data_IF_715261341162
#
_entry.id   IF_715261341162
#
_cell.length_a   1.000
_cell.length_b   1.000
_cell.length_c   1.000
_cell.angle_alpha   90.00
_cell.angle_beta   90.00
_cell.angle_gamma   90.00
#
_symmetry.space_group_name_H-M   'P 1'
#
loop_
_entity.id
_entity.type
_entity.pdbx_description
1 polymer ?
#
# COMPACT_ATOMS: atom_id res chain seq x y z
N UNK A 1 11.29 7.76 -22.32
CA UNK A 1 11.57 6.99 -21.19
C UNK A 1 13.14 6.15 -20.92
N UNK A 2 13.40 6.86 -20.00
CA UNK A 2 15.40 6.64 -20.11
C UNK A 2 15.59 5.02 -20.11
N UNK A 3 16.06 4.50 -21.25
CA UNK A 3 16.34 3.08 -21.48
C UNK A 3 16.69 2.00 -20.52
N UNK A 4 17.13 2.34 -19.48
CA UNK A 4 17.67 1.74 -18.13
C UNK A 4 16.29 1.98 -17.23
N UNK A 5 15.66 3.06 -17.42
CA UNK A 5 14.03 2.70 -16.38
C UNK A 5 13.56 2.04 -17.16
N UNK A 6 13.41 2.03 -18.23
CA UNK A 6 12.45 0.78 -19.15
C UNK A 6 12.48 -0.34 -18.83
N UNK A 7 13.73 -0.86 -18.67
CA UNK A 7 14.60 -2.19 -18.70
C UNK A 7 14.15 -2.42 -16.86
N UNK A 8 14.18 -1.42 -16.03
CA UNK A 8 13.66 -2.10 -14.33
C UNK A 8 12.74 -2.52 -14.46
N UNK A 9 11.51 -1.39 -15.21
CA UNK A 9 9.93 -1.61 -15.18
C UNK A 9 9.82 -3.07 -15.71
N UNK A 10 10.53 -3.64 -16.92
CA UNK A 10 9.97 -4.18 -17.39
C UNK A 10 10.81 -5.78 -16.50
N UNK A 11 11.80 -5.43 -15.91
CA UNK A 11 12.26 -6.61 -14.90
C UNK A 11 11.65 -6.51 -14.16
N UNK A 12 10.87 -5.66 -13.26
CA UNK A 12 9.82 -6.13 -12.18
C UNK A 12 8.41 -6.77 -12.50
N UNK A 13 7.79 -6.51 -13.53
CA UNK A 13 7.08 -6.74 -13.94
C UNK A 13 7.41 -8.60 -14.58
N UNK A 14 8.00 -8.65 -15.24
CA UNK A 14 8.56 -10.04 -15.27
C UNK A 14 8.92 -10.86 -14.09
N UNK A 15 9.29 -10.39 -12.69
CA UNK A 15 9.27 -10.84 -12.01
C UNK A 15 8.41 -11.02 -10.52
N UNK A 16 6.75 -10.13 -10.96
CA UNK A 16 5.73 -10.32 -10.70
C UNK A 16 5.02 -11.44 -11.16
N UNK A 17 5.34 -11.56 -12.65
CA UNK A 17 4.71 -12.66 -13.39
C UNK A 17 5.16 -14.18 -13.08
N UNK A 18 6.31 -14.20 -12.86
CA UNK A 18 7.35 -15.32 -12.39
C UNK A 18 6.77 -15.35 -10.93
N UNK A 19 6.62 -14.80 -9.77
CA UNK A 19 6.19 -14.56 -8.47
C UNK A 19 4.48 -15.21 -8.46
N UNK A 20 3.16 -14.58 -9.39
CA UNK A 20 2.43 -15.04 -9.44
C UNK A 20 2.45 -16.17 -9.86
N UNK A 21 3.45 -16.50 -11.06
CA UNK A 21 2.83 -18.00 -11.43
C UNK A 21 3.03 -19.39 -10.00
N UNK A 22 4.16 -18.63 -9.30
CA UNK A 22 4.56 -20.04 -8.02
C UNK A 22 3.60 -19.49 -7.24
N UNK A 23 2.85 -19.24 -7.00
CA UNK A 23 1.76 -18.51 -5.90
C UNK A 23 0.73 -18.97 -6.60
N UNK A 24 0.40 -19.64 -7.71
CA UNK A 24 -1.25 -20.39 -8.04
C UNK A 24 -1.69 -18.90 -8.61
N UNK A 25 -1.49 -17.92 -8.54
CA UNK A 25 -1.88 -16.54 -9.20
C UNK A 25 -2.33 -15.86 -8.38
N UNK A 26 -1.70 -15.83 -6.59
CA UNK A 26 -1.84 -15.28 -5.72
C UNK A 26 -0.89 -14.04 -5.71
N UNK A 27 -1.96 -13.28 -4.99
CA UNK A 27 -0.75 -12.02 -4.61
C UNK A 27 0.28 -12.52 -3.79
N UNK A 28 1.84 -11.72 -3.83
CA UNK A 28 2.23 -12.47 -2.60
C UNK A 28 3.54 -10.65 -2.56
N UNK A 29 3.45 -10.02 -1.66
CA UNK A 29 3.85 -9.27 -1.12
C UNK A 29 5.49 -9.44 -0.94
N UNK A 30 6.21 -9.19 -1.30
CA UNK A 30 7.35 -9.64 -0.53
C UNK A 30 8.27 -8.81 0.60
N UNK A 31 7.80 -7.41 0.79
CA UNK A 31 7.96 -6.69 1.61
C UNK A 31 6.46 -5.70 1.95
N UNK A 32 6.07 -5.85 3.41
CA UNK A 32 5.06 -4.73 3.73
C UNK A 32 5.77 -4.48 5.15
N UNK A 33 5.85 -2.57 5.10
CA UNK A 33 6.36 -2.30 6.29
C UNK A 33 5.82 -1.42 6.24
N UNK A 34 4.88 -1.17 8.33
CA UNK A 34 4.32 -0.23 8.38
C UNK A 34 4.97 0.64 9.58
N UNK A 35 5.15 2.16 9.18
CA UNK A 35 6.15 2.85 9.98
C UNK A 35 5.16 3.50 11.26
N UNK A 36 5.57 3.65 12.23
CA UNK A 36 4.88 4.44 13.54
C UNK A 36 5.11 5.67 13.35
N UNK A 37 4.91 7.00 13.94
CA UNK A 37 4.72 7.97 14.06
C UNK A 37 5.99 8.30 14.92
N UNK A 38 6.01 7.51 16.07
CA UNK A 38 6.84 8.02 17.31
C UNK A 38 7.55 6.31 18.32
N UNK A 39 7.41 5.30 17.53
CA UNK A 39 7.85 3.76 18.30
C UNK A 39 7.65 3.09 16.76
N UNK A 40 8.55 2.16 16.85
CA UNK A 40 8.85 0.57 16.10
C UNK A 40 8.20 0.65 14.49
N UNK A 41 8.95 0.03 14.01
CA UNK A 41 8.43 -0.02 12.60
C UNK A 41 7.76 -1.82 12.68
N UNK A 42 6.41 -2.21 12.22
CA UNK A 42 6.30 -3.37 11.87
C UNK A 42 7.21 -3.78 10.34
N UNK A 43 7.60 -4.93 10.49
CA UNK A 43 7.71 -5.59 8.66
C UNK A 43 7.58 -6.48 8.61
N UNK A 44 6.52 -7.10 7.37
CA UNK A 44 6.10 -8.30 7.20
C UNK A 44 7.07 -8.86 5.74
N UNK A 45 7.64 -10.07 5.49
CA UNK A 45 7.59 -10.62 4.62
C UNK A 45 6.91 -11.37 3.72
N UNK A 46 7.09 -11.98 2.59
CA UNK A 46 6.03 -12.85 1.63
C UNK A 46 4.74 -12.63 1.76
N UNK A 47 4.05 -11.23 1.96
CA UNK A 47 2.82 -11.05 2.65
C UNK A 47 1.96 -11.82 1.82
N UNK A 48 0.97 -13.15 1.48
CA UNK A 48 0.12 -13.32 0.79
C UNK A 48 -1.14 -12.43 1.28
N UNK A 49 -1.66 -12.07 -0.01
CA UNK A 49 -2.94 -10.98 0.16
C UNK A 49 -4.21 -11.15 -0.96
N UNK A 50 -5.23 -11.80 -0.14
CA UNK A 50 -6.70 -11.58 -0.95
C UNK A 50 -7.62 -10.85 -1.14
N UNK A 51 -8.17 -10.67 -1.79
CA UNK A 51 -8.90 -9.46 -2.46
C UNK A 51 -10.41 -9.82 -1.41
N UNK A 52 -10.70 -8.37 -0.77
CA UNK A 52 -11.71 -8.21 0.16
C UNK A 52 -12.74 -7.26 -0.88
N UNK A 53 -12.65 -7.13 -1.83
CA UNK A 53 -13.67 -6.89 -2.96
C UNK A 53 -14.32 -5.32 -2.24
N UNK A 54 -13.68 -4.42 -1.49
CA UNK A 54 -14.11 -3.17 -0.91
C UNK A 54 -14.76 -2.20 -1.32
N UNK A 55 -14.61 -2.39 -2.76
CA UNK A 55 -15.48 -1.41 -3.90
C UNK A 55 -15.27 -2.16 -4.78
N UNK A 56 -16.68 -3.08 -4.84
CA UNK A 56 -17.20 -3.62 -6.20
C UNK A 56 -18.38 -2.97 -6.66
N UNK A 57 -18.20 -1.65 -6.69
CA UNK A 57 -18.71 -0.54 -7.03
C UNK A 57 -17.70 0.14 -8.41
N UNK A 58 -16.78 -0.36 -8.37
CA UNK A 58 -15.63 0.31 -9.18
C UNK A 58 -14.99 -1.05 -10.15
N UNK A 59 -14.42 -2.10 -8.93
CA UNK A 59 -13.91 -3.10 -9.57
C UNK A 59 -14.54 -4.02 -9.58
N UNK A 60 -14.01 -5.24 -10.37
CA UNK A 60 -14.52 -6.78 -10.18
C UNK A 60 -14.34 -7.33 -9.66
N UNK A 61 -15.25 -8.46 -8.49
CA UNK A 61 -14.45 -9.43 -7.98
C UNK A 61 -12.78 -9.69 -8.64
N UNK A 62 -12.34 -9.67 -7.26
CA UNK A 62 -11.03 -10.37 -7.34
C UNK A 62 -10.10 -9.33 -7.85
N UNK A 63 -10.12 -8.09 -7.59
CA UNK A 63 -8.75 -7.08 -8.13
C UNK A 63 -8.78 -7.11 -6.46
N UNK A 64 -7.55 -6.68 -6.56
CA UNK A 64 -6.45 -6.90 -4.88
C UNK A 64 -6.11 -5.22 -4.55
N UNK A 65 -6.44 -4.45 -3.89
CA UNK A 65 -5.33 -3.47 -4.23
C UNK A 65 -5.15 -2.98 -2.86
N UNK A 66 -4.65 -1.62 -2.46
CA UNK A 66 -3.26 -1.28 -0.83
C UNK A 66 -4.50 -1.56 -0.31
N UNK A 67 -5.50 -1.60 0.33
CA UNK A 67 -6.59 -1.63 1.20
C UNK A 67 -6.44 -2.84 1.80
N UNK A 68 -6.55 -3.61 0.56
CA UNK A 68 -6.61 -5.41 0.79
C UNK A 68 -5.29 -5.96 1.68
N UNK A 69 -4.31 -5.39 1.88
CA UNK A 69 -2.88 -5.68 2.29
C UNK A 69 -3.04 -5.24 3.65
N UNK A 70 -3.85 -4.53 4.00
CA UNK A 70 -3.81 -4.20 5.81
C UNK A 70 -4.94 -5.26 6.06
N UNK A 71 -5.94 -5.67 5.35
CA UNK A 71 -6.96 -6.36 5.71
C UNK A 71 -6.62 -7.87 5.58
N UNK A 72 -5.87 -8.59 5.06
CA UNK A 72 -5.06 -9.24 4.86
C UNK A 72 -3.76 -9.39 5.86
N UNK A 73 -3.69 -8.62 6.01
CA UNK A 73 -2.12 -8.77 7.58
C UNK A 73 -3.83 -8.73 8.65
N UNK A 74 -4.29 -8.04 9.06
CA UNK A 74 -5.32 -8.56 10.24
C UNK A 74 -6.10 -9.87 10.36
N UNK A 75 -6.32 -10.12 9.14
CA UNK A 75 -7.08 -11.73 8.89
C UNK A 75 -6.55 -12.82 9.23
N UNK A 76 -4.80 -12.31 9.10
CA UNK A 76 -3.73 -13.43 9.64
C UNK A 76 -3.11 -13.11 10.95
N UNK A 77 -4.36 -12.08 11.35
CA UNK A 77 -3.61 -12.04 13.47
C UNK A 77 -2.94 -11.18 13.30
N UNK A 78 -2.15 -10.26 12.03
CA UNK A 78 -1.06 -9.54 12.72
C UNK A 78 -0.96 -8.18 12.92
N UNK A 79 -2.32 -8.18 12.93
CA UNK A 79 -2.86 -6.41 13.09
C UNK A 79 -3.77 -6.75 14.28
N UNK A 80 -3.99 -6.20 15.66
CA UNK A 80 -5.09 -6.60 16.81
C UNK A 80 -6.36 -5.04 16.82
N UNK A 81 -5.62 -4.42 15.59
CA UNK A 81 -6.74 -3.20 15.53
C UNK A 81 -6.53 -2.45 14.00
N UNK A 82 -7.53 -2.48 13.17
CA UNK A 82 -7.50 -1.77 12.16
C UNK A 82 -9.09 -0.84 12.31
N UNK A 83 -8.42 0.71 11.95
CA UNK A 83 -9.69 1.56 11.91
C UNK A 83 -9.86 2.30 10.86
N UNK A 84 -10.73 2.11 9.96
CA UNK A 84 -10.94 2.88 8.71
C UNK A 84 -12.58 3.92 8.79
N UNK A 85 -11.96 4.94 8.34
CA UNK A 85 -12.94 6.30 8.17
C UNK A 85 -13.47 6.18 6.08
N UNK A 86 -14.93 6.52 5.89
CA UNK A 86 -15.04 6.51 4.71
C UNK A 86 -14.75 8.23 4.92
N UNK A 87 -14.57 9.00 3.81
CA UNK A 87 -13.96 10.21 3.42
C UNK A 87 -14.69 10.72 2.20
N UNK A 88 -15.72 11.37 2.38
CA UNK A 88 -16.26 12.46 0.71
C UNK A 88 -15.37 13.10 0.51
N UNK A 89 -14.61 13.72 0.98
CA UNK A 89 -13.76 15.24 1.36
C UNK A 89 -12.47 15.16 1.96
N UNK A 90 -11.70 15.47 1.29
CA UNK A 90 -9.99 16.12 2.30
C UNK A 90 -9.67 17.51 2.40
N UNK A 91 -9.68 18.20 2.93
CA UNK A 91 -9.33 19.34 2.71
C UNK A 91 -10.58 20.05 1.92
N UNK A 92 -9.75 20.81 1.09
CA UNK A 92 -10.88 21.55 -0.28
C UNK A 92 -11.15 20.49 -1.67
N UNK A 93 -10.44 19.17 -1.35
CA UNK A 93 -10.44 18.08 -2.61
C UNK A 93 -11.86 17.23 -2.11
N UNK A 94 -12.64 17.60 -3.09
CA UNK A 94 -13.88 16.89 -2.75
C UNK A 94 -14.42 16.77 -4.76
N UNK A 95 -15.00 15.34 -5.04
CA UNK A 95 -15.33 14.22 -4.35
C UNK A 95 -13.94 13.72 -4.19
N UNK A 96 -13.80 12.88 -3.17
CA UNK A 96 -12.86 11.80 -2.62
C UNK A 96 -12.68 10.18 -2.38
N UNK A 97 -14.71 9.61 -1.57
CA UNK A 97 -15.15 9.09 -1.51
C UNK A 97 -14.18 8.14 -1.52
N UNK A 98 -13.34 7.82 -0.25
CA UNK A 98 -11.84 6.86 -0.76
C UNK A 98 -12.48 6.10 1.23
N UNK A 99 -11.98 5.05 1.48
CA UNK A 99 -11.22 4.94 3.03
C UNK A 99 -9.79 5.18 3.50
N UNK A 100 -10.20 5.97 4.29
CA UNK A 100 -8.66 6.58 4.94
C UNK A 100 -8.33 5.89 6.30
N UNK A 101 -7.23 5.34 6.69
CA UNK A 101 -6.42 4.48 7.94
C UNK A 101 -6.18 5.91 9.28
N UNK A 102 -7.11 5.06 9.70
CA UNK A 102 -7.26 6.69 11.27
C UNK A 102 -6.41 5.67 12.23
N UNK A 103 -6.25 4.00 11.76
CA UNK A 103 -5.79 3.63 13.42
C UNK A 103 -5.03 2.19 12.33
N UNK A 104 -3.39 1.63 12.92
CA UNK A 104 -3.62 0.55 13.04
C UNK A 104 -2.62 0.00 14.51
N UNK A 105 -2.46 -0.86 15.10
CA UNK A 105 -2.46 -1.54 16.33
C UNK A 105 -1.78 -3.14 16.03
N UNK A 106 -0.86 -3.23 16.66
CA UNK A 106 -0.82 -4.54 16.82
C UNK A 106 0.32 -5.21 18.08
N UNK A 107 0.56 -6.14 17.87
CA UNK A 107 1.77 -6.97 19.12
C UNK A 107 2.85 -5.74 19.82
N UNK A 108 2.77 -4.51 20.75
CA UNK A 108 3.60 -3.51 20.81
C UNK A 108 3.91 -2.72 19.56
N UNK A 109 2.95 -2.23 18.96
CA UNK A 109 2.80 -1.80 17.91
C UNK A 109 1.37 -0.85 18.15
N UNK A 110 1.40 0.55 17.99
CA UNK A 110 0.28 1.57 17.57
C UNK A 110 0.12 2.83 16.83
N UNK A 111 -0.25 2.90 15.62
CA UNK A 111 0.03 4.33 15.09
C UNK A 111 -1.59 4.68 14.19
N UNK A 112 -1.70 5.86 15.26
CA UNK A 112 -3.32 6.49 15.46
C UNK A 112 -3.01 7.70 14.52
N UNK A 113 -4.20 8.14 13.64
CA UNK A 113 -4.24 9.02 13.25
C UNK A 113 -4.19 10.28 14.24
N UNK A 114 -3.43 11.42 14.19
CA UNK A 114 -3.07 12.63 14.65
C UNK A 114 -3.35 13.55 13.95
N UNK A 115 -4.31 14.60 13.81
CA UNK A 115 -4.36 15.63 12.57
C UNK A 115 -3.13 17.03 13.51
N UNK A 116 -2.36 16.94 12.14
CA UNK A 116 -2.94 17.31 10.80
C UNK A 116 -2.02 16.18 9.79
N UNK A 117 -1.40 15.25 11.06
CA UNK A 117 -0.36 14.15 10.01
C UNK A 117 -1.68 13.00 9.15
N UNK A 118 -1.30 12.52 8.05
CA UNK A 118 -2.05 11.62 7.03
C UNK A 118 -1.11 10.18 7.56
N UNK A 119 -1.96 9.41 6.99
CA UNK A 119 -1.09 8.04 6.60
C UNK A 119 -1.08 7.46 5.56
N UNK A 120 0.16 7.66 5.07
CA UNK A 120 0.40 7.75 3.38
C UNK A 120 1.22 6.41 2.87
N UNK A 121 0.64 5.49 2.22
CA UNK A 121 1.46 4.37 1.77
C UNK A 121 2.55 5.01 0.30
N UNK A 122 3.30 3.99 0.04
CA UNK A 122 3.70 3.90 -1.50
C UNK A 122 3.97 2.07 -1.74
N UNK A 123 4.06 2.05 -2.77
CA UNK A 123 3.86 1.15 -3.66
C UNK A 123 5.11 0.71 -4.54
N UNK A 124 5.84 -0.14 -4.92
CA UNK A 124 6.96 0.06 -5.76
C UNK A 124 7.81 -0.93 -6.13
N UNK A 125 8.81 -0.91 -6.37
CA UNK A 125 9.88 -2.19 -6.85
C UNK A 125 11.42 -1.51 -6.17
N UNK A 126 12.00 -2.36 -5.33
CA UNK A 126 13.38 -1.69 -5.26
C UNK A 126 14.00 -1.38 -6.39
N UNK A 127 14.01 -2.28 -7.04
CA UNK A 127 15.08 -1.81 -8.32
C UNK A 127 14.64 0.09 -9.63
N UNK A 128 13.31 0.11 -8.67
CA UNK A 128 13.16 1.64 -9.08
C UNK A 128 13.30 2.12 -8.18
N UNK A 129 13.69 2.41 -6.99
CA UNK A 129 14.03 3.40 -6.01
C UNK A 129 15.03 4.36 -6.48
N UNK A 130 15.77 3.81 -7.34
CA UNK A 130 17.15 4.53 -8.03
C UNK A 130 17.07 5.82 -8.82
N UNK A 131 15.64 5.33 -9.35
CA UNK A 131 14.90 6.05 -10.42
C UNK A 131 14.34 7.78 -9.64
N UNK A 132 15.41 8.31 -9.20
CA UNK A 132 14.28 9.74 -8.82
C UNK A 132 13.08 10.35 -9.99
N UNK A 133 11.81 10.72 -9.18
CA UNK A 133 10.83 11.15 -9.80
C UNK A 133 11.28 13.03 -10.63
N UNK A 134 10.42 13.18 -11.19
CA UNK A 134 11.00 14.77 -11.90
C UNK A 134 10.27 15.70 -10.78
N UNK A 135 9.57 15.06 -9.87
CA UNK A 135 9.21 16.10 -8.83
C UNK A 135 9.37 15.84 -7.40
N UNK A 136 9.98 16.60 -6.80
CA UNK A 136 10.68 16.36 -5.30
C UNK A 136 9.82 15.71 -3.97
N UNK A 137 8.94 15.08 -4.14
CA UNK A 137 8.57 14.38 -3.42
C UNK A 137 8.94 12.92 -3.66
N UNK A 138 8.55 12.53 -2.12
CA UNK A 138 9.43 11.28 -1.99
C UNK A 138 8.56 9.70 -3.42
N UNK A 139 9.27 8.91 -3.81
CA UNK A 139 8.68 8.69 -5.08
C UNK A 139 7.45 7.73 -4.96
N UNK A 140 6.92 7.75 -4.78
CA UNK A 140 6.19 7.09 -4.04
C UNK A 140 4.84 7.19 -3.33
N UNK A 141 5.22 8.43 -2.82
CA UNK A 141 3.81 9.03 -2.10
C UNK A 141 2.75 8.99 -3.28
N UNK A 142 1.54 8.23 -2.95
CA UNK A 142 0.46 7.93 -3.94
C UNK A 142 -0.27 8.53 -3.23
N UNK A 143 -1.27 9.76 -4.37
CA UNK A 143 -2.61 10.43 -3.79
C UNK A 143 -3.90 9.81 -3.95
N UNK A 144 -3.68 8.34 -4.14
CA UNK A 144 -4.96 7.79 -4.35
C UNK A 144 -5.11 7.16 -3.09
N UNK A 145 -6.69 6.98 -3.15
CA UNK A 145 -7.62 5.87 -1.91
C UNK A 145 -6.91 4.82 -2.14
N UNK A 146 -6.60 4.09 -0.92
CA UNK A 146 -5.56 2.98 -0.83
C UNK A 146 -6.62 1.65 -0.96
N UNK A 147 -8.44 2.00 -1.75
CA UNK A 147 -9.57 0.89 -1.68
C UNK A 147 -9.68 1.04 -3.12
N UNK A 148 -8.73 2.60 -4.18
CA UNK A 148 -8.83 2.58 -5.75
C UNK A 148 -7.73 2.40 -5.92
N UNK A 149 -6.55 1.74 -5.76
CA UNK A 149 -5.38 1.52 -5.80
C UNK A 149 -5.00 0.37 -6.16
N UNK A 150 -5.69 -0.28 -7.40
CA UNK A 150 -5.04 -1.89 -7.97
C UNK A 150 -3.70 -2.14 -7.76
N UNK A 151 -3.20 -3.39 -7.19
CA UNK A 151 -1.73 -3.62 -7.59
C UNK A 151 -1.65 -4.60 -8.46
N UNK A 152 -0.84 -3.98 -9.26
CA UNK A 152 -0.06 -4.81 -10.12
C UNK A 152 0.98 -5.74 -10.13
N UNK A 153 2.08 -5.03 -9.86
CA UNK A 153 3.36 -5.39 -9.64
C UNK A 153 4.54 -5.31 -8.62
N UNK A 154 3.83 -4.96 -6.87
CA UNK A 154 4.26 -4.64 -6.08
C UNK A 154 5.25 -5.54 -5.52
N UNK A 155 6.38 -5.08 -5.50
CA UNK A 155 7.92 -5.72 -4.57
C UNK A 155 7.81 -5.25 -2.95
N UNK A 156 7.23 -4.26 -2.74
CA UNK A 156 6.93 -3.59 -1.55
C UNK A 156 5.71 -3.02 -1.26
N UNK A 157 4.92 -2.88 -0.20
CA UNK A 157 3.95 -1.35 0.50
C UNK A 157 4.23 -1.15 1.44
N UNK A 158 4.91 0.36 1.52
CA UNK A 158 5.33 0.99 2.67
C UNK A 158 4.00 2.03 3.03
N UNK A 159 3.76 2.32 4.34
CA UNK A 159 3.54 3.27 5.13
C UNK A 159 3.91 3.77 6.18
N UNK A 160 3.59 5.20 6.03
CA UNK A 160 4.00 5.80 7.00
C UNK A 160 3.37 7.01 7.48
N UNK A 161 3.91 8.20 8.77
CA UNK A 161 3.18 8.83 8.88
C UNK A 161 3.91 10.15 8.43
N UNK A 162 3.48 11.08 7.69
CA UNK A 162 3.72 12.45 6.30
C UNK A 162 2.89 13.64 8.28
N UNK A 163 3.51 14.05 8.79
CA UNK A 163 3.00 15.22 9.41
C UNK A 163 3.39 16.84 8.45
N UNK A 164 2.96 17.63 8.52
CA UNK A 164 2.82 18.93 7.53
C UNK A 164 4.24 19.67 8.32
#
# INVERSE_FOLDING_TARGET
EQPDRLAAINTSFQEEVVRRAANQGRVVIPEVVIRGARRGNLTFHNVPVTPHNARSDVFQPGVVTVLDVLLSLGEQGHLSELRLTWRSRVGEAAPVESYYVDLIAGPGFSAEAVSPCAFVYDVGAEILTGFKPPHGHTADEIHLGLDLHALTSPEHVRWAWVCP
#
